data_IF_261503828413
#
_entry.id   IF_261503828413
#
_cell.length_a   1.000
_cell.length_b   1.000
_cell.length_c   1.000
_cell.angle_alpha   90.00
_cell.angle_beta   90.00
_cell.angle_gamma   90.00
#
_symmetry.space_group_name_H-M   'P 1'
#
loop_
_entity.id
_entity.type
_entity.pdbx_description
1 polymer ?
#
# COMPACT_ATOMS: atom_id res chain seq x y z
N UNK A 1 -32.21 4.75 -28.23
CA UNK A 1 -31.97 4.53 -26.57
C UNK A 1 -32.37 3.28 -26.19
N UNK A 2 -32.64 2.21 -26.74
CA UNK A 2 -33.65 0.57 -26.21
C UNK A 2 -32.10 -0.02 -26.15
N UNK A 3 -30.92 0.28 -26.16
CA UNK A 3 -30.13 -1.03 -26.57
C UNK A 3 -29.72 -1.74 -25.07
N UNK A 4 -29.56 -0.93 -24.12
CA UNK A 4 -28.91 -1.21 -22.95
C UNK A 4 -29.80 -1.96 -21.44
N UNK A 5 -31.40 -1.20 -22.02
CA UNK A 5 -32.12 -1.85 -21.08
C UNK A 5 -32.86 -3.15 -21.50
N UNK A 6 -32.20 -4.24 -22.12
CA UNK A 6 -32.40 -5.12 -22.35
C UNK A 6 -31.52 -6.35 -22.29
N UNK A 7 -30.24 -5.99 -21.40
CA UNK A 7 -29.18 -6.67 -20.97
C UNK A 7 -29.49 -7.08 -19.67
N UNK A 8 -29.32 -8.67 -19.85
CA UNK A 8 -29.28 -8.89 -18.07
C UNK A 8 -28.02 -8.25 -17.06
N UNK A 9 -28.08 -8.05 -15.85
CA UNK A 9 -27.25 -7.35 -15.48
C UNK A 9 -25.64 -7.52 -15.26
N UNK A 10 -25.31 -9.09 -16.22
CA UNK A 10 -24.25 -9.78 -16.30
C UNK A 10 -23.65 -9.18 -17.54
N UNK A 11 -24.43 -9.48 -18.54
CA UNK A 11 -24.00 -8.81 -20.13
C UNK A 11 -23.84 -6.68 -19.58
N UNK A 12 -24.61 -6.32 -19.29
CA UNK A 12 -24.48 -4.88 -18.54
C UNK A 12 -22.95 -4.65 -18.11
N UNK A 13 -22.67 -5.51 -17.24
CA UNK A 13 -21.54 -5.63 -16.52
C UNK A 13 -20.35 -5.34 -17.27
N UNK A 14 -20.16 -6.79 -18.19
CA UNK A 14 -19.51 -7.22 -19.50
C UNK A 14 -19.09 -5.74 -20.18
N UNK A 15 -20.20 -5.11 -20.70
CA UNK A 15 -19.88 -4.07 -21.79
C UNK A 15 -19.63 -2.62 -21.10
N UNK A 16 -19.83 -2.58 -19.82
CA UNK A 16 -19.08 -1.75 -18.95
C UNK A 16 -17.46 -1.74 -18.28
N UNK A 17 -17.23 -3.23 -18.37
CA UNK A 17 -16.22 -3.39 -18.05
C UNK A 17 -14.96 -3.17 -19.66
N UNK A 18 -15.44 -3.54 -20.89
CA UNK A 18 -14.98 -3.43 -22.20
C UNK A 18 -14.97 -1.59 -22.12
N UNK A 19 -15.97 -0.74 -22.28
CA UNK A 19 -15.69 0.60 -22.23
C UNK A 19 -14.83 0.81 -21.30
N UNK A 20 -14.61 0.33 -19.88
CA UNK A 20 -13.62 0.84 -18.96
C UNK A 20 -12.20 0.62 -19.87
N UNK A 21 -11.96 -0.45 -20.16
CA UNK A 21 -10.78 -1.07 -20.49
C UNK A 21 -10.25 0.12 -21.75
N UNK A 22 -11.14 0.09 -22.84
CA UNK A 22 -10.75 0.94 -23.82
C UNK A 22 -10.67 2.34 -23.41
N UNK A 23 -11.09 2.96 -22.58
CA UNK A 23 -10.95 4.45 -22.32
C UNK A 23 -9.98 4.73 -21.66
N UNK A 24 -8.98 3.21 -20.48
CA UNK A 24 -8.03 3.45 -19.86
C UNK A 24 -6.58 3.13 -20.78
N UNK A 25 -6.68 2.35 -22.29
CA UNK A 25 -6.09 1.68 -22.85
C UNK A 25 -4.90 2.43 -23.60
N UNK A 26 -5.29 3.86 -23.63
CA UNK A 26 -4.46 5.15 -24.19
C UNK A 26 -4.25 6.15 -22.96
N UNK A 27 -3.84 5.86 -21.65
CA UNK A 27 -4.19 6.76 -20.47
C UNK A 27 -2.61 5.82 -19.73
N UNK A 28 -1.70 6.10 -19.72
CA UNK A 28 -0.51 5.60 -18.74
C UNK A 28 -0.67 5.76 -17.49
N UNK A 29 -0.93 4.35 -16.73
CA UNK A 29 -0.77 4.45 -15.37
C UNK A 29 -2.39 4.26 -15.24
N UNK A 30 -3.46 4.17 -15.92
CA UNK A 30 -4.66 3.86 -15.82
C UNK A 30 -5.31 2.48 -16.12
N UNK A 31 -4.05 1.58 -16.50
CA UNK A 31 -4.46 -0.09 -16.36
C UNK A 31 -4.42 -0.62 -15.11
N UNK A 32 -5.69 -1.26 -14.98
CA UNK A 32 -6.15 -1.69 -13.76
C UNK A 32 -6.50 -0.78 -12.66
N UNK A 33 -6.94 0.36 -13.15
CA UNK A 33 -7.96 1.20 -12.03
C UNK A 33 -8.69 0.83 -11.14
N UNK A 34 -9.23 1.65 -10.29
CA UNK A 34 -10.46 1.64 -9.66
C UNK A 34 -11.42 0.82 -10.78
N UNK A 35 -11.93 1.46 -11.77
CA UNK A 35 -13.63 0.93 -12.52
C UNK A 35 -13.38 -0.10 -13.08
N UNK A 36 -12.15 -0.49 -13.63
CA UNK A 36 -12.17 -1.87 -14.12
C UNK A 36 -12.53 -2.87 -12.70
N UNK A 37 -11.44 -2.74 -11.74
CA UNK A 37 -11.66 -3.65 -10.35
C UNK A 37 -12.94 -3.61 -9.86
N UNK A 38 -13.98 -2.12 -9.62
CA UNK A 38 -15.18 -1.95 -8.96
C UNK A 38 -15.81 -2.85 -10.32
N UNK A 39 -16.07 -3.29 -11.27
CA UNK A 39 -16.85 -3.61 -12.14
C UNK A 39 -16.67 -5.54 -11.72
N UNK A 40 -15.41 -5.45 -12.20
CA UNK A 40 -14.79 -7.03 -11.53
C UNK A 40 -14.87 -7.42 -10.00
N UNK A 41 -15.03 -6.96 -9.00
CA UNK A 41 -14.67 -7.50 -7.62
C UNK A 41 -16.07 -6.83 -6.71
N UNK A 42 -16.33 -5.76 -7.67
CA UNK A 42 -17.66 -4.90 -6.63
C UNK A 42 -17.39 -4.14 -5.53
N UNK A 43 -15.78 -4.04 -5.98
CA UNK A 43 -15.38 -3.10 -4.59
C UNK A 43 -14.62 -1.96 -4.98
N UNK A 44 -14.81 -0.83 -4.44
CA UNK A 44 -13.87 0.84 -4.84
C UNK A 44 -12.86 0.58 -3.84
N UNK A 45 -11.97 1.02 -4.55
CA UNK A 45 -10.26 1.32 -3.44
C UNK A 45 -10.83 2.44 -2.82
N UNK A 46 -10.28 2.31 -1.82
CA UNK A 46 -10.29 3.94 -1.20
C UNK A 46 -9.05 4.64 -1.74
N UNK A 47 -9.26 6.61 -1.97
CA UNK A 47 -8.32 6.99 -2.49
C UNK A 47 -7.46 7.74 -1.34
N UNK A 48 -7.34 7.34 -0.41
CA UNK A 48 -6.73 7.45 1.21
C UNK A 48 -6.41 6.77 2.47
N UNK A 49 -5.17 6.61 2.70
CA UNK A 49 -4.96 5.93 3.60
C UNK A 49 -4.69 6.37 4.95
N UNK A 50 -4.33 5.60 5.94
CA UNK A 50 -4.09 5.81 7.56
C UNK A 50 -2.25 6.01 7.20
N UNK A 51 -2.07 7.63 7.46
CA UNK A 51 -0.52 7.72 7.37
C UNK A 51 -0.10 7.46 8.98
N UNK A 52 -0.31 7.55 9.60
CA UNK A 52 0.34 7.68 11.17
C UNK A 52 0.71 6.38 11.70
N UNK A 53 -0.36 5.18 11.58
CA UNK A 53 0.57 3.71 11.81
C UNK A 53 1.66 3.17 10.81
N UNK A 54 1.71 4.02 9.54
CA UNK A 54 2.51 3.33 8.42
C UNK A 54 3.92 4.39 8.44
N UNK A 55 4.04 5.29 8.98
CA UNK A 55 4.54 6.56 9.51
C UNK A 55 5.76 6.16 11.02
N UNK A 56 4.41 5.44 11.47
CA UNK A 56 5.40 4.32 12.83
C UNK A 56 5.86 3.08 12.64
N UNK A 57 5.02 2.80 11.43
CA UNK A 57 6.13 1.29 11.31
C UNK A 57 7.37 1.36 10.31
N UNK A 58 7.70 2.57 9.92
CA UNK A 58 8.64 3.37 9.12
C UNK A 58 9.72 3.65 10.44
N UNK A 59 9.21 4.27 10.74
CA UNK A 59 9.81 4.46 12.43
C UNK A 59 10.40 3.50 13.17
N UNK A 60 9.51 2.72 13.12
CA UNK A 60 9.88 1.15 14.14
C UNK A 60 10.87 0.27 13.12
N UNK A 61 10.67 0.44 11.92
CA UNK A 61 12.32 0.28 10.66
C UNK A 61 13.53 1.04 10.96
N UNK A 62 13.85 1.94 11.01
CA UNK A 62 14.61 2.78 11.26
C UNK A 62 15.25 2.04 12.47
N UNK A 63 14.47 2.37 13.87
CA UNK A 63 14.99 1.89 15.40
C UNK A 63 15.46 0.36 15.20
N UNK A 64 14.95 -0.08 14.17
CA UNK A 64 15.50 -1.93 14.46
C UNK A 64 16.95 -1.90 13.14
N UNK A 65 17.23 -0.93 12.46
CA UNK A 65 18.33 -0.95 11.51
C UNK A 65 19.88 -0.33 12.75
N UNK A 66 19.29 0.60 13.31
CA UNK A 66 20.12 1.55 14.78
C UNK A 66 20.50 0.18 15.81
N UNK A 67 19.38 -0.55 15.93
CA UNK A 67 19.57 -1.79 16.85
C UNK A 67 20.32 -2.74 16.51
N UNK A 68 20.49 -3.24 14.95
CA UNK A 68 21.31 -4.04 14.48
C UNK A 68 23.00 -3.31 14.06
N UNK A 69 22.67 -2.63 13.90
CA UNK A 69 24.13 -1.50 13.33
C UNK A 69 24.48 -1.74 14.53
N UNK A 70 24.29 -1.03 15.96
CA UNK A 70 25.30 -1.07 17.19
C UNK A 70 25.50 -2.32 17.64
N UNK A 71 25.23 -3.02 17.66
CA UNK A 71 25.59 -4.60 17.24
C UNK A 71 27.21 -4.68 16.72
N UNK A 72 26.91 -4.82 15.46
CA UNK A 72 28.14 -5.12 14.72
C UNK A 72 27.51 -4.15 13.29
N UNK A 73 28.35 -3.65 12.60
CA UNK A 73 28.27 -2.89 11.31
C UNK A 73 29.45 -3.35 10.16
N UNK A 74 29.12 -3.74 9.06
CA UNK A 74 30.69 -3.46 7.97
C UNK A 74 29.23 -2.97 6.39
N UNK A 75 29.76 -2.01 6.08
CA UNK A 75 28.67 -1.95 4.66
C UNK A 75 27.68 -1.65 4.93
N UNK A 76 26.71 -2.47 4.66
CA UNK A 76 25.63 -3.04 4.75
C UNK A 76 24.70 -4.03 5.35
N UNK A 77 25.62 -4.70 6.32
CA UNK A 77 25.18 -5.96 7.21
C UNK A 77 25.65 -5.29 8.83
N UNK A 78 24.93 -5.90 9.35
CA UNK A 78 24.18 -5.60 10.80
C UNK A 78 24.05 -6.51 11.52
N UNK A 79 24.42 -6.88 12.67
CA UNK A 79 24.39 -7.89 13.81
C UNK A 79 22.74 -8.35 14.51
N UNK A 80 22.78 -9.36 15.14
CA UNK A 80 21.34 -9.19 15.75
C UNK A 80 20.94 -8.89 17.11
N UNK A 81 20.36 -7.73 17.32
CA UNK A 81 20.61 -6.94 18.69
C UNK A 81 19.95 -7.94 19.40
N UNK A 82 20.04 -7.19 20.99
CA UNK A 82 19.68 -8.14 22.03
C UNK A 82 18.34 -7.56 22.71
N UNK A 83 17.40 -8.47 22.66
CA UNK A 83 15.79 -7.92 23.38
C UNK A 83 16.18 -6.86 24.74
N UNK A 84 16.89 -7.25 25.30
CA UNK A 84 17.45 -6.91 27.33
C UNK A 84 17.55 -5.56 26.96
N UNK A 85 16.67 -4.45 27.41
CA UNK A 85 17.42 -2.93 27.65
C UNK A 85 16.58 -2.52 25.91
N UNK A 86 16.04 -3.32 25.31
CA UNK A 86 15.53 -2.76 24.02
C UNK A 86 14.51 -1.34 24.05
N UNK A 87 13.31 -1.78 25.55
CA UNK A 87 12.72 -0.92 25.90
C UNK A 87 12.94 0.48 25.81
N UNK A 88 14.19 0.57 26.91
CA UNK A 88 14.82 2.01 26.91
C UNK A 88 15.42 2.74 26.23
N UNK A 89 16.00 2.23 24.98
CA UNK A 89 16.56 2.56 23.47
C UNK A 89 15.57 2.76 22.85
N UNK A 90 14.52 2.27 22.74
CA UNK A 90 13.66 2.65 21.84
C UNK A 90 13.11 4.46 22.09
N UNK A 91 13.00 4.29 23.82
CA UNK A 91 12.60 5.60 24.60
C UNK A 91 13.44 6.70 24.13
N UNK A 92 14.63 6.44 24.14
CA UNK A 92 15.54 7.16 23.70
C UNK A 92 15.90 7.95 22.22
N UNK A 93 15.27 6.43 21.31
CA UNK A 93 15.48 6.52 20.29
C UNK A 93 14.27 7.75 19.69
N UNK A 94 12.67 7.36 20.02
CA UNK A 94 11.67 8.38 19.95
C UNK A 94 12.03 9.69 21.01
N UNK A 95 12.23 10.21 21.45
CA UNK A 95 13.60 11.27 21.90
C UNK A 95 13.74 12.12 20.80
N UNK A 96 14.56 11.06 20.33
CA UNK A 96 16.08 11.61 19.17
C UNK A 96 15.01 12.51 17.86
N UNK A 97 13.96 11.47 17.85
CA UNK A 97 12.69 11.46 16.51
C UNK A 97 11.93 12.03 16.83
N UNK A 98 11.33 13.55 17.65
CA UNK A 98 10.40 13.54 17.91
C UNK A 98 8.93 13.45 16.53
#
# INVERSE_FOLDING_TARGET
MRRYGQLSPFELKNVFIDLAQHKQENEPGQKGTSQTQMLNAGRGNPNWVATGPREAFHALGYFALEESKRVWTADNLGGMPEAHGAGGRFDSFLRRHP
#
